data_IF_084729305135
#
_entry.id   IF_084729305135
#
_cell.length_a   1.000
_cell.length_b   1.000
_cell.length_c   1.000
_cell.angle_alpha   90.00
_cell.angle_beta   90.00
_cell.angle_gamma   90.00
#
_symmetry.space_group_name_H-M   'P 1'
#
loop_
_entity.id
_entity.type
_entity.pdbx_description
1 polymer ?
#
# COMPACT_ATOMS: atom_id res chain seq x y z
N UNK A 1 -18.45 5.51 -18.49
CA UNK A 1 -19.38 5.66 -19.85
C UNK A 1 -19.44 6.50 -21.13
N UNK A 2 -19.05 7.97 -20.09
CA UNK A 2 -19.40 9.02 -20.67
C UNK A 2 -18.10 9.09 -21.29
N UNK A 3 -18.13 10.06 -22.60
CA UNK A 3 -16.72 10.93 -23.26
C UNK A 3 -16.24 12.00 -21.96
N UNK A 4 -15.36 12.30 -22.14
CA UNK A 4 -15.05 13.90 -21.78
C UNK A 4 -15.14 14.69 -22.08
N UNK A 5 -14.97 16.23 -22.11
CA UNK A 5 -15.45 17.58 -22.89
C UNK A 5 -14.18 17.34 -23.89
N UNK A 6 -14.96 18.08 -24.52
CA UNK A 6 -13.83 18.14 -26.17
C UNK A 6 -13.99 19.43 -26.76
N UNK A 7 -12.81 20.33 -26.98
CA UNK A 7 -12.88 21.47 -27.92
C UNK A 7 -13.33 21.35 -28.95
N UNK A 8 -14.56 21.76 -29.28
CA UNK A 8 -14.87 21.78 -31.27
C UNK A 8 -14.15 22.73 -31.90
N UNK A 9 -13.20 22.15 -32.32
CA UNK A 9 -12.51 23.22 -33.37
C UNK A 9 -13.07 24.16 -34.23
N UNK A 10 -14.41 24.24 -34.70
CA UNK A 10 -15.32 24.83 -35.20
C UNK A 10 -15.98 26.16 -34.91
N UNK A 11 -16.44 25.90 -33.50
CA UNK A 11 -16.62 26.96 -32.87
C UNK A 11 -15.50 27.34 -31.32
N UNK A 12 -14.62 26.77 -31.25
CA UNK A 12 -14.17 26.89 -30.23
C UNK A 12 -14.40 26.57 -28.72
N UNK A 13 -15.53 26.44 -28.79
CA UNK A 13 -16.25 26.22 -27.27
C UNK A 13 -16.28 24.32 -27.05
N UNK A 14 -16.26 24.56 -26.08
CA UNK A 14 -16.25 22.82 -24.94
C UNK A 14 -17.72 22.41 -25.68
N UNK A 15 -17.86 20.79 -26.16
CA UNK A 15 -19.14 20.29 -26.45
C UNK A 15 -19.23 19.24 -25.11
N UNK A 16 -20.19 18.64 -24.60
CA UNK A 16 -20.26 17.54 -24.12
C UNK A 16 -20.06 16.07 -24.66
N UNK A 17 -19.03 15.77 -23.85
CA UNK A 17 -19.53 14.60 -24.51
C UNK A 17 -20.42 13.47 -24.14
N UNK A 18 -20.96 12.65 -25.84
CA UNK A 18 -21.48 11.71 -25.88
C UNK A 18 -21.71 10.24 -24.75
N UNK A 19 -22.21 9.24 -25.40
CA UNK A 19 -21.71 7.97 -24.85
C UNK A 19 -21.01 6.92 -25.22
N UNK A 20 -19.82 7.17 -24.82
CA UNK A 20 -18.24 5.89 -25.10
C UNK A 20 -18.40 5.17 -24.84
N UNK A 21 -19.26 4.09 -23.68
CA UNK A 21 -19.01 2.39 -23.46
C UNK A 21 -18.19 2.31 -22.73
N UNK A 22 -17.37 1.34 -23.24
CA UNK A 22 -16.10 1.28 -22.37
C UNK A 22 -14.90 1.62 -23.23
N UNK A 23 -14.67 2.39 -24.25
CA UNK A 23 -13.64 3.04 -24.49
C UNK A 23 -12.67 3.73 -23.81
N UNK A 24 -12.73 4.13 -22.86
CA UNK A 24 -11.98 4.30 -21.50
C UNK A 24 -11.49 3.48 -20.47
N UNK A 25 -11.94 2.54 -20.77
CA UNK A 25 -11.46 0.68 -20.03
C UNK A 25 -10.17 0.21 -20.99
N UNK A 26 -10.74 0.19 -22.38
CA UNK A 26 -10.18 -0.39 -23.22
C UNK A 26 -8.64 0.87 -23.33
N UNK A 27 -8.86 2.18 -23.47
CA UNK A 27 -7.81 3.18 -23.49
C UNK A 27 -6.72 2.62 -22.80
N UNK A 28 -7.04 2.51 -21.29
CA UNK A 28 -6.17 2.18 -20.11
C UNK A 28 -5.63 1.10 -20.03
N UNK A 29 -6.64 -0.17 -20.80
CA UNK A 29 -5.95 -1.60 -20.42
C UNK A 29 -5.16 -2.10 -21.53
N UNK A 30 -5.76 -1.26 -23.34
CA UNK A 30 -4.73 -1.60 -24.51
C UNK A 30 -4.06 -1.20 -24.78
N UNK A 31 -3.47 0.09 -23.89
CA UNK A 31 -2.95 1.32 -24.79
C UNK A 31 -3.38 1.83 -26.15
N UNK A 32 -4.43 1.79 -26.38
CA UNK A 32 -4.86 2.11 -27.56
C UNK A 32 -5.78 3.49 -27.91
N UNK A 33 -5.82 4.44 -28.98
CA UNK A 33 -5.73 5.13 -28.99
C UNK A 33 -6.74 6.01 -30.21
N UNK A 34 -7.20 7.07 -30.19
CA UNK A 34 -8.18 7.13 -31.24
C UNK A 34 -7.26 8.26 -32.10
N UNK A 35 -6.85 7.84 -33.21
CA UNK A 35 -5.56 8.63 -34.24
C UNK A 35 -6.77 9.96 -34.80
N UNK A 36 -6.41 11.00 -35.35
CA UNK A 36 -6.64 11.81 -36.19
C UNK A 36 -7.74 11.53 -37.01
N UNK A 37 -7.14 10.36 -37.81
CA UNK A 37 -8.29 9.93 -39.03
C UNK A 37 -9.47 9.10 -38.45
N UNK A 38 -9.69 8.57 -37.16
CA UNK A 38 -10.74 8.15 -36.58
C UNK A 38 -10.34 6.46 -36.38
N UNK A 39 -9.50 6.32 -36.80
CA UNK A 39 -9.01 4.70 -36.35
C UNK A 39 -8.66 4.74 -34.99
N UNK A 40 -8.54 3.49 -34.48
CA UNK A 40 -7.95 2.65 -33.34
C UNK A 40 -6.54 2.18 -33.30
N UNK A 41 -5.47 3.33 -33.25
CA UNK A 41 -4.26 2.88 -32.97
C UNK A 41 -3.65 2.67 -31.63
N UNK A 42 -1.82 1.97 -31.60
CA UNK A 42 -1.54 2.31 -29.96
C UNK A 42 -1.48 3.86 -30.03
N UNK A 43 -1.59 3.91 -29.06
CA UNK A 43 -0.92 5.34 -28.18
C UNK A 43 0.52 5.80 -28.50
N UNK A 44 0.37 7.25 -28.53
CA UNK A 44 1.87 7.76 -29.08
C UNK A 44 2.92 7.61 -27.72
N UNK A 45 4.11 7.58 -27.55
CA UNK A 45 4.31 7.58 -26.08
C UNK A 45 4.20 9.00 -25.85
N UNK A 46 4.41 9.00 -24.29
CA UNK A 46 3.97 10.54 -23.44
C UNK A 46 2.33 10.36 -23.51
N UNK A 47 1.72 9.55 -24.06
CA UNK A 47 0.20 9.55 -23.66
C UNK A 47 0.00 8.66 -22.11
N UNK A 48 -0.84 9.04 -21.37
CA UNK A 48 -1.29 8.60 -20.07
C UNK A 48 -1.27 7.06 -19.86
N UNK A 49 -1.88 6.60 -20.80
CA UNK A 49 -2.33 5.25 -20.81
C UNK A 49 -0.71 4.43 -21.32
N UNK A 50 -0.09 4.75 -21.92
CA UNK A 50 1.36 4.12 -21.80
C UNK A 50 1.77 3.63 -20.42
N UNK A 51 1.60 5.14 -19.41
CA UNK A 51 1.94 4.64 -18.41
C UNK A 51 1.22 3.69 -17.15
N UNK A 52 0.30 3.21 -18.02
CA UNK A 52 -0.53 1.95 -17.19
C UNK A 52 -0.07 0.52 -16.53
N UNK A 53 0.58 0.10 -17.39
CA UNK A 53 1.23 -1.07 -17.04
C UNK A 53 2.32 -0.70 -16.15
N UNK A 54 3.41 0.20 -16.40
CA UNK A 54 4.40 0.60 -15.45
C UNK A 54 3.90 0.47 -14.12
N UNK A 55 3.08 1.41 -14.11
CA UNK A 55 2.52 2.34 -12.40
C UNK A 55 1.68 1.09 -11.97
N UNK A 56 1.39 0.60 -12.55
CA UNK A 56 0.42 -1.23 -11.96
C UNK A 56 1.89 -1.79 -11.15
N UNK A 57 2.57 -2.13 -12.26
CA UNK A 57 3.97 -2.59 -11.97
C UNK A 57 4.78 -2.56 -10.33
N UNK A 58 5.03 -0.94 -10.47
CA UNK A 58 5.28 -0.01 -9.69
C UNK A 58 4.51 -0.21 -8.12
N UNK A 59 3.45 0.35 -8.26
CA UNK A 59 2.25 -0.05 -7.28
C UNK A 59 2.17 -1.74 -6.74
N UNK A 60 2.59 -2.49 -7.44
CA UNK A 60 2.57 -3.95 -6.68
C UNK A 60 3.60 -4.14 -6.00
N UNK A 61 4.74 -3.60 -6.59
CA UNK A 61 6.36 -3.70 -6.42
C UNK A 61 6.57 -3.05 -4.64
N UNK A 62 6.04 -1.62 -4.66
CA UNK A 62 5.49 -1.18 -3.38
C UNK A 62 4.67 -2.09 -2.35
N UNK A 63 3.68 -2.35 -2.92
CA UNK A 63 2.92 -2.91 -2.25
C UNK A 63 3.42 -4.59 -1.39
N UNK A 64 4.11 -5.15 -2.41
CA UNK A 64 4.77 -6.46 -1.76
C UNK A 64 5.69 -5.71 -0.56
N UNK A 65 6.79 -5.40 -1.12
CA UNK A 65 8.26 -4.79 -0.24
C UNK A 65 7.35 -4.07 1.18
N UNK A 66 6.85 -3.14 0.81
CA UNK A 66 6.23 -2.66 1.68
C UNK A 66 6.17 -3.43 3.05
N UNK A 67 4.91 -4.23 2.55
CA UNK A 67 3.90 -4.80 3.64
C UNK A 67 5.19 -5.88 4.25
N UNK A 68 6.00 -6.70 3.35
CA UNK A 68 6.56 -7.71 3.93
C UNK A 68 7.38 -6.71 4.98
N UNK A 69 8.26 -5.99 4.67
CA UNK A 69 9.24 -5.25 5.69
C UNK A 69 8.12 -5.04 6.85
N UNK A 70 6.60 -4.59 6.60
CA UNK A 70 6.17 -4.18 7.95
C UNK A 70 5.83 -4.84 8.50
N UNK A 71 5.51 -6.12 8.10
CA UNK A 71 4.90 -7.40 8.39
C UNK A 71 5.93 -7.95 9.75
N UNK A 72 7.28 -8.32 9.34
CA UNK A 72 8.73 -8.44 9.71
C UNK A 72 8.87 -7.36 11.23
N UNK A 73 8.86 -6.58 10.98
CA UNK A 73 9.10 -5.50 12.00
C UNK A 73 7.94 -4.53 12.81
N UNK A 74 6.54 -4.99 12.12
CA UNK A 74 5.34 -4.71 13.30
C UNK A 74 5.60 -6.33 14.14
N UNK A 75 5.84 -7.18 13.92
CA UNK A 75 5.98 -8.73 14.83
C UNK A 75 7.13 -8.39 15.58
N UNK A 76 8.12 -7.83 15.25
CA UNK A 76 8.94 -7.14 16.11
C UNK A 76 8.80 -6.16 17.19
N UNK A 77 8.13 -5.56 16.66
CA UNK A 77 7.58 -3.81 17.54
C UNK A 77 6.43 -4.76 18.44
N UNK A 78 5.69 -5.40 17.85
CA UNK A 78 4.24 -6.14 18.94
C UNK A 78 4.74 -6.71 19.61
N UNK A 79 5.93 -7.57 19.63
CA UNK A 79 6.35 -8.10 20.92
C UNK A 79 7.29 -7.36 21.89
N UNK A 80 7.98 -6.26 22.06
CA UNK A 80 8.25 -5.22 22.39
C UNK A 80 7.62 -4.62 23.15
N UNK A 81 6.64 -3.91 22.56
CA UNK A 81 5.36 -3.57 23.55
C UNK A 81 4.17 -4.40 24.17
N UNK A 82 4.35 -5.68 23.79
CA UNK A 82 3.97 -6.36 24.38
C UNK A 82 4.46 -7.02 25.92
N UNK A 83 5.86 -6.97 25.82
CA UNK A 83 6.77 -7.26 27.03
C UNK A 83 6.68 -6.75 28.50
N UNK A 84 6.40 -7.32 29.45
CA UNK A 84 5.92 -6.58 30.76
C UNK A 84 6.98 -5.76 31.16
N UNK A 85 7.17 -4.38 30.95
CA UNK A 85 7.76 -3.22 31.53
C UNK A 85 7.20 -2.06 32.13
N UNK A 86 8.65 -1.22 33.00
CA UNK A 86 7.67 -0.16 33.58
C UNK A 86 7.01 0.86 32.73
N UNK A 87 8.44 0.79 31.71
CA UNK A 87 8.21 1.93 30.56
C UNK A 87 7.03 1.95 29.46
N UNK A 88 6.48 0.43 29.70
CA UNK A 88 5.44 -0.04 28.59
C UNK A 88 4.75 1.15 27.58
N UNK A 89 4.07 1.94 28.49
CA UNK A 89 3.04 3.01 28.01
C UNK A 89 4.03 4.05 27.45
N UNK A 90 5.16 4.56 27.55
CA UNK A 90 6.05 5.10 26.97
C UNK A 90 6.90 4.91 25.63
N UNK A 91 7.02 3.43 25.67
CA UNK A 91 7.12 2.64 24.41
C UNK A 91 6.27 2.82 23.44
N UNK A 92 4.76 2.51 24.08
CA UNK A 92 3.79 2.32 22.69
C UNK A 92 3.26 3.97 22.21
N UNK A 93 3.68 4.58 23.24
CA UNK A 93 3.17 6.11 22.60
C UNK A 93 4.54 6.50 21.43
N UNK A 94 5.61 6.06 22.17
CA UNK A 94 6.83 6.26 21.37
C UNK A 94 6.74 5.82 19.87
N UNK A 95 6.64 4.20 19.82
CA UNK A 95 5.93 3.61 18.61
C UNK A 95 5.06 4.58 17.66
N UNK A 96 3.95 4.87 18.66
CA UNK A 96 2.70 4.93 17.65
C UNK A 96 3.04 6.63 16.86
N UNK A 97 4.03 7.46 17.37
CA UNK A 97 4.54 8.92 16.70
C UNK A 97 4.52 9.22 15.11
N UNK A 98 4.94 8.21 14.53
CA UNK A 98 5.79 7.72 12.87
C UNK A 98 4.31 8.15 12.21
N UNK A 99 3.43 6.89 12.95
CA UNK A 99 1.83 6.78 11.92
C UNK A 99 0.96 8.07 12.46
N UNK A 100 1.00 9.07 14.01
CA UNK A 100 -0.08 10.08 13.77
C UNK A 100 0.63 11.25 12.62
N UNK A 101 1.94 11.38 12.24
CA UNK A 101 2.06 12.14 11.64
C UNK A 101 1.25 12.21 10.61
N UNK A 102 0.75 13.71 9.71
CA UNK A 102 0.21 13.59 8.28
C UNK A 102 1.56 12.90 7.69
N UNK A 103 0.52 12.61 6.44
CA UNK A 103 1.14 11.72 5.25
C UNK A 103 2.41 13.14 4.75
N UNK A 104 1.38 13.89 4.40
CA UNK A 104 2.13 15.07 3.61
C UNK A 104 3.07 15.42 4.28
N UNK A 105 2.90 15.60 5.10
CA UNK A 105 4.35 16.32 6.51
C UNK A 105 5.43 15.26 6.50
N UNK A 106 5.51 13.72 6.55
CA UNK A 106 6.23 12.69 6.52
C UNK A 106 6.93 13.01 5.43
N UNK A 107 6.17 13.29 4.42
CA UNK A 107 6.43 13.07 2.73
C UNK A 107 7.82 13.97 2.60
N UNK A 108 7.07 15.23 3.44
CA UNK A 108 7.97 16.69 2.87
C UNK A 108 9.57 16.68 4.02
N UNK A 109 9.33 15.82 5.33
CA UNK A 109 10.12 15.67 6.26
C UNK A 109 11.62 14.60 5.79
N UNK A 110 10.96 13.55 5.15
CA UNK A 110 12.05 12.72 4.40
C UNK A 110 12.56 13.38 2.98
N UNK A 111 11.54 14.15 2.21
CA UNK A 111 12.57 14.58 0.99
C UNK A 111 13.46 15.58 1.58
N UNK A 112 13.34 16.07 2.49
CA UNK A 112 14.51 16.77 3.23
C UNK A 112 15.90 16.12 3.48
N UNK A 113 15.32 15.23 4.02
CA UNK A 113 16.37 14.28 5.01
C UNK A 113 17.15 13.29 3.57
N UNK A 114 16.69 13.14 2.20
CA UNK A 114 16.93 12.64 0.98
C UNK A 114 17.80 13.63 0.41
N UNK A 115 17.18 14.72 0.72
CA UNK A 115 18.29 16.04 -0.33
C UNK A 115 19.54 16.18 -0.27
N UNK A 116 20.21 16.28 -1.86
CA UNK A 116 21.31 16.02 -1.98
C UNK A 116 22.75 16.46 -0.75
N UNK A 117 22.15 17.56 -0.18
CA UNK A 117 22.78 18.05 1.03
C UNK A 117 22.42 17.47 2.01
N UNK A 118 21.33 16.82 2.24
CA UNK A 118 20.28 16.43 3.36
C UNK A 118 20.98 15.48 4.59
N UNK A 119 20.67 14.84 5.42
CA UNK A 119 21.65 14.51 6.88
C UNK A 119 21.64 12.80 5.91
N UNK A 120 20.68 12.36 5.21
CA UNK A 120 21.32 10.92 4.91
C UNK A 120 22.30 10.74 3.83
N UNK A 121 22.77 11.62 3.34
CA UNK A 121 24.18 11.75 2.30
C UNK A 121 25.25 11.95 3.28
N UNK A 122 24.87 12.94 4.21
CA UNK A 122 26.28 13.29 5.46
C UNK A 122 26.46 12.21 6.05
N UNK A 123 25.79 11.11 6.92
CA UNK A 123 25.65 9.96 7.75
C UNK A 123 26.46 8.99 6.31
N UNK A 124 26.14 8.80 5.12
CA UNK A 124 26.77 7.69 4.45
C UNK A 124 28.05 8.00 3.93
N UNK A 125 28.15 9.24 3.85
CA UNK A 125 29.56 10.02 3.22
C UNK A 125 29.90 9.67 2.06
N UNK A 126 28.44 9.35 1.34
CA UNK A 126 28.04 9.64 -0.34
C UNK A 126 27.32 10.23 -0.87
N UNK A 127 26.98 11.20 -1.75
CA UNK A 127 26.00 11.43 -2.70
C UNK A 127 25.24 10.80 -3.11
N UNK A 128 24.39 10.29 -2.87
CA UNK A 128 23.30 9.59 -3.71
C UNK A 128 22.25 10.27 -4.20
N UNK A 129 21.64 10.16 -5.56
CA UNK A 129 20.66 10.62 -5.87
C UNK A 129 19.29 10.48 -5.74
N UNK A 130 18.60 10.85 -4.60
CA UNK A 130 17.84 10.54 -3.66
C UNK A 130 16.33 10.70 -4.72
N UNK A 131 16.67 11.05 -5.08
CA UNK A 131 15.05 11.91 -5.76
C UNK A 131 14.98 11.77 -7.33
N UNK A 132 16.29 11.42 -8.39
CA UNK A 132 16.46 11.27 -9.18
C UNK A 132 16.93 9.95 -10.19
N UNK A 133 17.52 9.08 -9.20
CA UNK A 133 17.73 7.89 -9.37
C UNK A 133 16.64 6.98 -9.33
N UNK A 134 16.52 5.94 -9.97
CA UNK A 134 15.03 5.43 -9.75
C UNK A 134 15.03 4.51 -8.92
N UNK A 135 16.18 3.48 -9.26
CA UNK A 135 16.25 2.46 -7.66
C UNK A 135 16.52 3.36 -6.28
N UNK A 136 17.24 4.70 -6.16
CA UNK A 136 17.35 5.27 -4.45
C UNK A 136 16.05 5.87 -4.67
N UNK A 137 15.32 6.45 -5.40
CA UNK A 137 13.87 6.87 -5.28
C UNK A 137 12.88 6.34 -4.63
N UNK A 138 13.27 5.02 -5.23
CA UNK A 138 12.30 3.53 -5.03
C UNK A 138 12.46 3.19 -3.51
N UNK A 139 13.63 2.89 -3.10
CA UNK A 139 14.19 2.81 -2.11
C UNK A 139 13.85 3.94 -0.49
N UNK A 140 14.07 5.52 -1.43
CA UNK A 140 13.48 6.65 -0.27
C UNK A 140 11.71 6.50 0.01
N UNK A 141 10.87 6.33 -0.84
CA UNK A 141 9.39 5.76 -0.62
C UNK A 141 9.46 4.73 0.08
N UNK A 142 10.28 3.56 -0.21
CA UNK A 142 9.45 2.60 1.31
C UNK A 142 10.51 2.49 2.16
N UNK A 143 11.49 3.27 2.35
CA UNK A 143 11.89 3.53 3.60
C UNK A 143 10.95 4.41 4.54
N UNK A 144 10.96 5.72 3.98
CA UNK A 144 9.50 6.41 4.51
C UNK A 144 8.08 5.80 4.79
N UNK A 145 7.38 5.30 3.86
CA UNK A 145 6.31 3.94 4.01
C UNK A 145 6.44 3.55 4.99
N UNK A 146 8.01 2.25 5.28
CA UNK A 146 7.90 1.46 6.49
C UNK A 146 7.97 2.04 7.77
N UNK A 147 8.65 3.21 7.82
CA UNK A 147 8.97 3.74 9.25
C UNK A 147 7.51 4.64 9.67
N UNK A 148 6.11 4.87 8.35
CA UNK A 148 5.30 5.34 9.03
C UNK A 148 4.41 4.37 9.04
N UNK A 149 4.38 3.68 8.68
CA UNK A 149 2.82 2.74 8.64
C UNK A 149 3.40 1.69 9.12
N UNK A 150 4.13 0.96 9.80
CA UNK A 150 5.08 -0.32 10.81
C UNK A 150 4.36 -0.27 12.14
N UNK A 151 4.00 1.39 12.63
CA UNK A 151 3.36 0.80 13.94
C UNK A 151 1.76 0.95 13.53
N UNK A 152 1.32 0.90 12.68
CA UNK A 152 0.15 0.42 12.80
C UNK A 152 -0.05 -1.19 12.65
N UNK A 153 0.66 -1.91 11.60
CA UNK A 153 0.77 -3.27 11.64
C UNK A 153 1.17 -3.89 12.89
N UNK A 154 1.98 -2.98 13.98
CA UNK A 154 2.48 -4.02 14.95
C UNK A 154 1.48 -3.52 16.25
N UNK A 155 0.40 -2.53 16.21
CA UNK A 155 -1.00 -2.36 16.76
C UNK A 155 -1.68 -3.26 16.86
N UNK A 156 -2.22 -3.83 15.53
CA UNK A 156 -2.80 -4.64 15.17
C UNK A 156 -2.33 -5.87 15.68
N UNK A 157 -0.87 -6.15 15.45
CA UNK A 157 -0.59 -7.57 16.18
C UNK A 157 -0.79 -7.43 17.40
N UNK A 158 -0.16 -6.42 17.88
CA UNK A 158 -0.58 -6.73 19.43
C UNK A 158 -1.50 -6.78 20.28
N UNK A 159 -2.81 -5.98 19.70
CA UNK A 159 -4.16 -6.52 19.99
C UNK A 159 -4.05 -8.33 19.97
N UNK A 160 -3.77 -8.54 18.84
CA UNK A 160 -3.89 -10.46 18.75
C UNK A 160 -3.10 -11.00 19.49
N UNK A 161 -1.58 -10.43 20.12
CA UNK A 161 -1.01 -11.19 21.38
C UNK A 161 -1.69 -10.90 22.80
N UNK A 162 -2.28 -9.97 22.65
CA UNK A 162 -2.96 -9.66 24.12
C UNK A 162 -4.25 -10.97 24.41
N UNK A 163 -4.78 -11.37 23.29
CA UNK A 163 -5.80 -12.42 23.60
C UNK A 163 -5.37 -13.57 23.99
N UNK A 164 -4.09 -14.45 23.74
CA UNK A 164 -3.11 -15.36 24.14
C UNK A 164 -3.60 -15.44 25.71
N UNK A 165 -4.07 -16.39 26.49
CA UNK A 165 -4.54 -16.10 27.56
C UNK A 165 -2.53 -16.32 28.15
N UNK A 166 -2.26 -16.08 29.11
CA UNK A 166 -0.69 -16.06 30.22
C UNK A 166 -0.66 -17.73 30.34
N UNK A 167 -1.24 -18.19 30.43
CA UNK A 167 -1.85 -19.61 31.04
C UNK A 167 -0.83 -20.79 29.73
N UNK A 168 -1.02 -20.55 28.75
CA UNK A 168 -0.26 -21.39 27.49
C UNK A 168 1.32 -20.83 27.43
N UNK A 169 1.86 -19.95 27.90
CA UNK A 169 3.12 -18.79 27.57
C UNK A 169 3.42 -20.22 29.23
N UNK A 170 3.16 -19.99 30.41
CA UNK A 170 3.88 -20.93 31.82
C UNK A 170 3.86 -22.22 31.58
N UNK A 171 2.69 -22.89 30.75
CA UNK A 171 2.63 -24.36 30.15
C UNK A 171 4.16 -24.12 29.10
N UNK A 172 4.29 -23.89 28.33
CA UNK A 172 5.64 -23.60 27.26
C UNK A 172 6.66 -24.01 28.72
N UNK A 173 6.62 -23.15 29.10
CA UNK A 173 8.03 -23.40 29.94
C UNK A 173 7.96 -23.72 30.87
N UNK A 174 7.25 -24.54 31.58
CA UNK A 174 7.42 -25.81 32.35
C UNK A 174 7.46 -27.64 31.53
N UNK A 175 6.77 -27.11 30.10
CA UNK A 175 7.54 -28.60 29.07
C UNK A 175 8.90 -27.79 28.77
N UNK A 176 9.65 -27.05 28.85
CA UNK A 176 11.04 -26.28 28.80
C UNK A 176 11.19 -25.93 27.23
N UNK A 177 10.31 -25.74 26.65
CA UNK A 177 10.46 -25.40 25.49
C UNK A 177 11.31 -23.59 25.34
N UNK A 178 11.93 -23.22 24.66
CA UNK A 178 13.06 -22.25 24.33
C UNK A 178 12.40 -21.21 23.40
N UNK A 179 12.71 -20.04 24.14
CA UNK A 179 11.81 -18.76 23.44
C UNK A 179 11.41 -18.70 22.23
N UNK A 180 12.60 -19.52 21.17
CA UNK A 180 12.21 -19.83 19.68
C UNK A 180 11.20 -20.73 19.34
N UNK A 181 11.26 -21.95 20.07
CA UNK A 181 10.13 -22.59 20.27
C UNK A 181 8.66 -22.08 20.36
N UNK A 182 8.88 -21.38 21.49
CA UNK A 182 7.68 -20.67 21.97
C UNK A 182 7.22 -19.96 20.99
N UNK A 183 8.15 -19.11 20.56
CA UNK A 183 7.58 -17.87 18.99
C UNK A 183 6.98 -18.65 17.77
N UNK A 184 7.54 -20.03 17.53
CA UNK A 184 7.16 -20.48 16.18
C UNK A 184 6.33 -21.48 16.19
N UNK A 185 6.22 -21.87 17.78
CA UNK A 185 5.02 -23.13 17.71
C UNK A 185 3.41 -22.76 18.87
N UNK A 186 3.95 -21.63 19.09
CA UNK A 186 2.84 -21.12 20.37
C UNK A 186 2.45 -19.88 19.88
N UNK A 187 2.97 -18.59 19.91
CA UNK A 187 2.82 -17.27 19.87
C UNK A 187 2.37 -16.94 18.19
N UNK A 188 3.22 -17.05 16.91
CA UNK A 188 3.01 -17.36 15.59
C UNK A 188 1.68 -18.27 15.35
N UNK A 189 1.39 -19.12 15.88
CA UNK A 189 0.45 -19.30 15.10
C UNK A 189 -1.11 -18.82 15.99
N UNK A 190 -1.05 -18.87 17.28
CA UNK A 190 -2.05 -17.85 17.72
C UNK A 190 -1.99 -16.72 17.18
N UNK A 191 -1.58 -15.84 17.23
CA UNK A 191 -1.77 -14.41 16.55
C UNK A 191 -2.21 -14.79 14.95
N UNK A 192 -2.12 -15.84 14.54
CA UNK A 192 -1.85 -15.68 13.08
C UNK A 192 -3.20 -15.11 12.77
N UNK A 193 -4.42 -15.18 12.67
CA UNK A 193 -5.69 -14.13 12.53
C UNK A 193 -5.49 -12.68 12.75
N UNK A 194 -5.08 -12.66 13.70
CA UNK A 194 -4.79 -11.12 13.86
C UNK A 194 -3.74 -10.54 12.92
N UNK A 195 -2.77 -11.42 12.41
CA UNK A 195 -1.50 -11.02 11.48
C UNK A 195 -2.22 -11.10 10.15
N UNK A 196 -3.19 -11.83 9.76
CA UNK A 196 -3.87 -11.50 8.29
C UNK A 196 -4.50 -10.23 8.19
N UNK A 197 -5.46 -10.47 9.79
CA UNK A 197 -6.29 -8.86 9.18
C UNK A 197 -5.36 -8.04 9.04
N UNK A 198 -4.20 -7.77 9.77
CA UNK A 198 -3.37 -6.46 9.74
C UNK A 198 -2.47 -6.41 8.08
N UNK A 199 -1.87 -7.83 7.30
CA UNK A 199 -1.50 -7.90 5.76
C UNK A 199 -2.17 -7.38 4.80
N UNK A 200 -3.92 -7.75 5.34
CA UNK A 200 -4.96 -7.43 4.41
C UNK A 200 -5.39 -5.89 4.72
N UNK A 201 -5.65 -5.44 5.72
CA UNK A 201 -5.50 -3.69 5.93
C UNK A 201 -4.57 -3.01 4.94
N UNK A 202 -3.30 -3.56 5.12
CA UNK A 202 -2.09 -2.50 5.21
C UNK A 202 -2.03 -2.72 3.27
N UNK A 203 -2.08 -4.20 3.27
CA UNK A 203 -2.01 -4.17 1.71
C UNK A 203 -3.24 -3.88 0.94
N UNK A 204 -4.27 -3.45 1.40
CA UNK A 204 -5.34 -2.43 0.45
C UNK A 204 -5.13 -0.73 0.61
N UNK A 205 -4.19 -0.72 1.93
CA UNK A 205 -3.69 0.71 2.29
C UNK A 205 -2.70 1.14 1.29
N UNK A 206 -1.44 0.32 0.91
CA UNK A 206 -0.25 0.20 0.03
C UNK A 206 -0.91 0.21 -1.26
N UNK A 207 -2.29 -0.60 -2.07
CA UNK A 207 -2.08 -0.62 -3.45
C UNK A 207 -2.96 0.92 -3.83
N UNK A 208 -2.92 1.93 -3.00
CA UNK A 208 -3.83 2.80 -2.86
C UNK A 208 -2.42 4.43 -2.35
N UNK A 209 -1.33 3.96 -2.51
CA UNK A 209 -0.39 4.29 -1.86
C UNK A 209 -0.25 6.19 -3.15
N UNK A 210 -0.80 6.91 -2.75
CA UNK A 210 -0.59 8.33 -3.60
C UNK A 210 1.00 9.88 -3.13
N UNK A 211 0.10 10.09 -1.87
CA UNK A 211 0.77 11.22 -1.55
C UNK A 211 2.21 11.21 -1.10
N UNK A 212 2.65 9.93 -0.89
CA UNK A 212 4.23 9.69 -0.63
C UNK A 212 5.16 9.89 -1.34
N UNK A 213 5.25 9.07 -2.72
CA UNK A 213 5.49 9.19 -4.02
C UNK A 213 5.86 10.36 -4.12
N UNK A 214 4.61 10.86 -4.33
CA UNK A 214 4.28 12.58 -5.19
C UNK A 214 5.06 13.43 -4.31
N UNK A 215 4.78 13.82 -3.29
CA UNK A 215 5.27 14.78 -2.58
C UNK A 215 7.25 14.42 -2.38
N UNK A 216 7.35 13.29 -2.12
CA UNK A 216 8.99 12.89 -1.75
C UNK A 216 9.43 12.96 -3.17
N UNK A 217 9.09 12.59 -4.09
CA UNK A 217 10.24 12.30 -5.63
C UNK A 217 9.22 13.45 -6.68
N UNK A 218 8.92 14.57 -5.85
CA UNK A 218 7.80 15.39 -7.07
C UNK A 218 7.23 14.76 -8.53
N UNK A 219 6.79 13.77 -8.50
CA UNK A 219 6.43 13.12 -9.96
C UNK A 219 5.31 13.51 -10.94
N UNK A 220 5.93 13.42 -11.98
CA UNK A 220 5.48 13.34 -12.89
C UNK A 220 5.51 11.49 -13.24
N UNK A 221 4.00 11.43 -14.32
CA UNK A 221 3.88 10.30 -14.69
C UNK A 221 4.23 9.09 -15.38
N UNK A 222 5.98 9.96 -15.41
CA UNK A 222 7.36 9.32 -15.99
C UNK A 222 8.00 8.89 -14.92
N UNK A 223 7.56 9.22 -13.48
CA UNK A 223 8.26 8.57 -12.48
C UNK A 223 8.83 7.33 -12.05
N UNK A 224 10.04 7.08 -11.56
CA UNK A 224 10.21 5.90 -11.29
C UNK A 224 9.78 5.21 -10.06
N UNK A 225 8.58 6.18 -9.46
CA UNK A 225 7.54 5.80 -8.47
C UNK A 225 6.28 5.86 -8.54
N UNK A 226 6.03 6.30 -9.58
CA UNK A 226 4.48 6.89 -10.20
C UNK A 226 3.41 5.70 -10.15
N UNK A 227 3.11 5.64 -8.82
CA UNK A 227 1.85 4.76 -9.02
C UNK A 227 0.46 4.76 -9.38
N UNK A 228 -0.39 3.83 -9.77
CA UNK A 228 -1.45 4.08 -10.75
C UNK A 228 -2.42 5.25 -10.25
N UNK A 229 -2.62 5.27 -8.38
CA UNK A 229 -3.29 6.23 -8.30
C UNK A 229 -2.33 7.78 -8.32
N UNK A 230 -1.23 7.99 -9.17
CA UNK A 230 -0.82 9.21 -9.14
C UNK A 230 -1.69 9.56 -10.48
N UNK A 231 -1.77 8.36 -11.75
CA UNK A 231 -2.71 8.44 -13.29
C UNK A 231 -3.71 8.69 -12.88
N UNK A 232 -4.40 8.55 -12.31
CA UNK A 232 -5.90 9.03 -11.85
C UNK A 232 -6.10 10.58 -11.59
N UNK A 233 -5.02 10.79 -10.65
CA UNK A 233 -4.98 12.53 -10.36
C UNK A 233 -4.07 13.43 -11.37
N UNK A 234 -3.20 12.46 -12.30
CA UNK A 234 -3.10 13.17 -13.40
C UNK A 234 -3.74 13.12 -14.51
N UNK A 235 -4.64 12.52 -15.12
CA UNK A 235 -5.82 12.05 -15.85
C UNK A 235 -6.69 13.37 -15.86
N UNK A 236 -7.16 13.41 -14.13
CA UNK A 236 -8.20 14.36 -13.63
C UNK A 236 -7.67 15.79 -13.89
N UNK A 237 -6.06 16.16 -13.86
CA UNK A 237 -5.90 17.74 -13.88
C UNK A 237 -5.46 17.95 -15.38
N UNK A 238 -5.44 16.83 -16.08
CA UNK A 238 -5.69 17.05 -17.63
C UNK A 238 -7.44 17.72 -17.96
N UNK A 239 -8.27 17.48 -17.07
CA UNK A 239 -9.44 17.58 -17.45
C UNK A 239 -10.23 16.16 -17.67
N UNK A 240 -9.63 15.35 -18.04
CA UNK A 240 -10.27 14.11 -18.02
C UNK A 240 -11.01 13.18 -17.18
N UNK A 241 -12.36 13.90 -16.65
CA UNK A 241 -12.66 13.34 -15.69
C UNK A 241 -13.51 11.98 -16.17
N UNK A 242 -14.23 11.81 -17.33
CA UNK A 242 -14.33 10.04 -16.88
C UNK A 242 -13.96 9.17 -17.72
N UNK A 243 -12.21 9.56 -17.97
CA UNK A 243 -11.28 8.81 -18.33
C UNK A 243 -10.62 8.20 -17.03
N UNK A 244 -10.50 9.29 -16.15
CA UNK A 244 -10.42 8.98 -14.70
C UNK A 244 -10.52 8.35 -13.24
N UNK A 245 -12.09 8.67 -14.23
CA UNK A 245 -13.29 7.53 -13.13
C UNK A 245 -13.33 6.32 -14.06
N UNK A 246 -13.19 6.19 -15.28
CA UNK A 246 -12.58 4.53 -15.49
C UNK A 246 -11.81 3.78 -14.56
N UNK A 247 -10.67 5.03 -14.55
CA UNK A 247 -9.18 4.56 -14.37
C UNK A 247 -9.27 3.99 -12.67
N UNK A 248 -10.22 4.75 -11.66
CA UNK A 248 -10.64 4.34 -10.36
C UNK A 248 -11.51 3.41 -10.33
N UNK A 249 -12.53 3.07 -11.65
CA UNK A 249 -13.01 1.92 -11.30
C UNK A 249 -12.24 0.68 -11.71
N UNK A 250 -10.92 0.70 -12.58
CA UNK A 250 -10.23 -0.20 -12.83
C UNK A 250 -9.31 -0.86 -11.43
N UNK A 251 -8.79 0.68 -10.55
CA UNK A 251 -8.23 0.58 -9.58
C UNK A 251 -9.13 -0.63 -8.21
N UNK A 252 -9.84 -0.34 -8.25
CA UNK A 252 -10.87 -0.32 -7.27
C UNK A 252 -11.15 -2.17 -7.18
N UNK A 253 -11.73 -2.70 -8.73
CA UNK A 253 -11.91 -3.77 -9.63
C UNK A 253 -10.50 -4.64 -8.57
N UNK A 254 -9.68 -3.86 -9.18
CA UNK A 254 -7.85 -4.70 -8.78
C UNK A 254 -8.04 -4.81 -7.01
N UNK A 255 -7.97 -3.25 -6.33
CA UNK A 255 -8.05 -4.14 -5.00
C UNK A 255 -9.46 -4.81 -4.38
N UNK A 256 -10.20 -4.52 -5.15
CA UNK A 256 -11.41 -5.60 -4.86
C UNK A 256 -10.83 -7.65 -4.94
N UNK A 257 -10.43 -7.57 -5.88
CA UNK A 257 -9.91 -9.06 -6.41
C UNK A 257 -8.93 -9.23 -5.23
N UNK A 258 -7.62 -8.38 -5.01
CA UNK A 258 -7.16 -8.31 -4.25
C UNK A 258 -7.55 -9.31 -3.15
N UNK A 259 -8.27 -8.25 -2.67
CA UNK A 259 -9.33 -8.69 -1.03
C UNK A 259 -9.66 -9.80 -1.18
N UNK A 260 -10.36 -10.26 -2.02
CA UNK A 260 -10.92 -11.36 -2.35
C UNK A 260 -10.17 -12.50 -1.99
N UNK A 261 -8.96 -12.43 -2.73
CA UNK A 261 -8.22 -13.45 -3.15
C UNK A 261 -7.29 -13.80 -1.55
N UNK A 262 -7.28 -12.61 -1.44
CA UNK A 262 -6.47 -12.89 0.30
C UNK A 262 -7.62 -13.31 1.00
N UNK A 263 -8.55 -13.18 1.32
CA UNK A 263 -9.65 -13.65 2.38
C UNK A 263 -9.92 -14.84 2.30
N UNK A 264 -9.69 -15.21 0.89
CA UNK A 264 -10.26 -16.69 0.37
C UNK A 264 -9.19 -17.41 0.14
N UNK A 265 -8.05 -17.38 0.46
CA UNK A 265 -6.72 -18.36 0.12
C UNK A 265 -5.52 -17.76 1.73
N UNK A 266 -6.04 -16.57 2.18
CA UNK A 266 -5.45 -16.76 3.70
C UNK A 266 -6.45 -17.54 4.96
N UNK A 267 -7.61 -18.00 4.53
CA UNK A 267 -8.25 -17.93 5.50
C UNK A 267 -8.41 -17.54 6.53
N UNK A 268 -8.89 -16.18 6.64
CA UNK A 268 -9.37 -15.19 7.80
C UNK A 268 -10.18 -16.00 8.08
N UNK A 269 -10.35 -17.13 9.16
CA UNK A 269 -11.78 -17.33 9.42
C UNK A 269 -12.05 -16.38 10.72
N UNK A 270 -12.90 -14.89 10.28
CA UNK A 270 -13.44 -13.87 10.49
C UNK A 270 -14.64 -14.52 10.97
N UNK A 271 -15.10 -15.74 10.92
CA UNK A 271 -16.23 -16.24 11.75
C UNK A 271 -16.08 -17.59 12.36
N UNK A 272 -15.92 -17.78 13.63
CA UNK A 272 -16.05 -18.51 14.51
C UNK A 272 -16.67 -20.51 14.17
N UNK A 273 -15.98 -20.66 13.43
CA UNK A 273 -16.35 -22.07 12.57
C UNK A 273 -15.94 -22.76 13.58
N UNK A 274 -14.66 -22.76 14.56
CA UNK A 274 -14.56 -23.49 16.27
C UNK A 274 -15.57 -23.92 16.98
N UNK A 275 -16.50 -23.28 17.02
CA UNK A 275 -17.86 -22.91 18.04
C UNK A 275 -18.51 -24.15 17.84
N UNK A 276 -18.65 -24.43 16.62
CA UNK A 276 -20.05 -25.59 16.50
C UNK A 276 -19.23 -26.86 15.82
N UNK A 277 -18.16 -27.06 15.97
CA UNK A 277 -17.67 -28.67 15.56
C UNK A 277 -17.67 -29.18 17.50
N UNK A 278 -17.69 -28.35 18.27
CA UNK A 278 -17.53 -29.06 20.04
C UNK A 278 -18.81 -29.19 20.11
N UNK A 279 -20.29 -28.81 19.69
CA UNK A 279 -21.27 -28.87 20.02
C UNK A 279 -22.16 -29.96 19.18
N UNK A 280 -21.38 -30.62 18.14
CA UNK A 280 -21.57 -31.68 17.48
C UNK A 280 -20.80 -33.14 17.98
N UNK A 281 -20.16 -33.07 18.99
CA UNK A 281 -19.66 -34.38 19.67
C UNK A 281 -20.05 -34.84 21.07
N UNK A 282 -20.96 -34.25 21.26
CA UNK A 282 -21.88 -34.76 22.25
C UNK A 282 -22.95 -35.32 22.35
N UNK A 283 -23.20 -36.12 21.53
CA UNK A 283 -24.95 -36.35 21.35
C UNK A 283 -25.01 -38.14 21.30
#
# INVERSE_FOLDING_TARGET
>A
FQSDKHLDPATGLFTEGGFAGVEHYLYWLTNRCMTASGEVGACPAGVLATDFWPSVSVTLFFTVVTVALETVLGIGMALVMNHPSRVRSLIRAAVLIPWAIPTAVTAKLWQFMFAPSGIVNSLLGHNIAWTTDPWAARFAVIIADVWKTTPFMALLILAGLQMIPRDVYEAARVDGASSLQTFTRITLPLVRPALMVAILFRTLDALRMYDLPVIMISGSSNSPTATISQLVVEDMRQGNFNSASALSTLIFLLIFTVAFVMIRFLGADVGGRQASKSMKGTR
#
